data_IF_263839665074
#
_entry.id   IF_263839665074
#
_cell.length_a   1.000
_cell.length_b   1.000
_cell.length_c   1.000
_cell.angle_alpha   90.00
_cell.angle_beta   90.00
_cell.angle_gamma   90.00
#
_symmetry.space_group_name_H-M   'P 1'
#
loop_
_entity.id
_entity.type
_entity.pdbx_description
1 polymer ?
#
# COMPACT_ATOMS: atom_id res chain seq x y z
N UNK A 1 -15.14 11.20 14.08
CA UNK A 1 -14.30 11.51 14.71
C UNK A 1 -13.96 12.27 14.19
N UNK A 2 -13.10 13.66 14.55
CA UNK A 2 -12.52 14.43 13.50
C UNK A 2 -11.05 13.99 14.13
N UNK A 3 -9.87 13.62 13.33
CA UNK A 3 -8.88 12.85 13.59
C UNK A 3 -7.90 13.68 14.53
N UNK A 4 -7.23 13.74 15.24
CA UNK A 4 -6.30 14.33 15.98
C UNK A 4 -4.75 14.26 14.83
N UNK A 5 -4.86 15.36 14.05
CA UNK A 5 -3.64 15.47 12.84
C UNK A 5 -2.26 14.99 14.12
N UNK A 6 -1.73 14.37 13.46
CA UNK A 6 -0.48 13.53 13.90
C UNK A 6 0.67 14.41 13.16
N UNK A 7 1.78 14.85 14.07
CA UNK A 7 3.00 15.54 13.41
C UNK A 7 4.04 14.50 12.56
N UNK A 8 3.83 15.10 11.57
CA UNK A 8 4.52 14.11 10.55
C UNK A 8 5.48 14.74 10.02
N UNK A 9 6.75 14.54 9.33
CA UNK A 9 7.97 15.20 8.84
C UNK A 9 7.46 15.71 7.48
N UNK A 10 6.26 14.80 6.73
CA UNK A 10 6.27 15.43 5.31
C UNK A 10 4.44 15.66 5.35
N UNK A 11 4.30 16.22 4.20
CA UNK A 11 2.53 16.53 3.99
C UNK A 11 1.77 15.36 3.98
N UNK A 12 0.61 15.30 4.97
CA UNK A 12 -0.10 13.75 4.76
C UNK A 12 -0.73 13.92 3.33
N UNK A 13 -0.84 12.54 2.40
CA UNK A 13 -1.66 13.07 1.45
C UNK A 13 -3.22 12.32 2.01
N UNK A 14 -3.01 11.19 2.79
CA UNK A 14 -4.55 10.12 2.81
C UNK A 14 -3.99 9.17 3.56
N UNK A 15 -4.88 9.44 4.68
CA UNK A 15 -4.84 8.53 5.82
C UNK A 15 -5.00 6.85 6.10
N UNK A 16 -5.42 6.93 4.60
CA UNK A 16 -6.58 5.66 4.41
C UNK A 16 -6.34 4.91 3.25
N UNK A 17 -5.36 5.27 2.17
CA UNK A 17 -5.97 5.30 0.57
C UNK A 17 -6.18 4.30 0.08
N UNK A 18 -7.54 4.36 -0.80
CA UNK A 18 -7.67 3.03 -1.66
C UNK A 18 -6.84 2.44 -2.10
N UNK A 19 -6.87 1.06 -2.56
CA UNK A 19 -5.49 -0.29 -2.56
C UNK A 19 -5.50 0.26 -4.25
N UNK A 20 -6.38 0.78 -5.22
CA UNK A 20 -5.69 1.42 -6.20
C UNK A 20 -4.82 2.43 -6.49
N UNK A 21 -5.07 3.14 -5.33
CA UNK A 21 -4.12 4.72 -5.67
C UNK A 21 -2.55 4.28 -4.59
N UNK A 22 -2.84 3.36 -3.87
CA UNK A 22 -1.49 2.86 -3.20
C UNK A 22 -0.56 2.08 -4.07
N UNK A 23 -1.02 1.33 -5.10
CA UNK A 23 -1.08 0.13 -6.15
C UNK A 23 -0.08 1.37 -7.24
N UNK A 24 -1.17 2.37 -7.61
CA UNK A 24 -0.77 3.00 -8.92
C UNK A 24 0.69 4.64 -8.43
N UNK A 25 0.94 4.36 -7.30
CA UNK A 25 1.92 5.04 -6.44
C UNK A 25 2.55 4.47 -6.45
N UNK A 26 2.64 3.47 -6.33
CA UNK A 26 4.21 2.22 -6.58
C UNK A 26 5.81 3.31 -7.44
N UNK A 27 6.72 3.80 -6.82
CA UNK A 27 8.12 3.86 -7.40
C UNK A 27 8.45 2.82 -7.96
N UNK A 28 9.31 2.85 -9.53
CA UNK A 28 10.08 2.00 -9.56
C UNK A 28 10.79 0.92 -8.51
N UNK A 29 11.42 1.94 -7.27
CA UNK A 29 11.92 1.22 -6.30
C UNK A 29 10.85 0.25 -5.50
N UNK A 30 10.01 0.32 -5.52
CA UNK A 30 9.21 -0.36 -4.55
C UNK A 30 8.74 -1.79 -5.78
N UNK A 31 8.67 -2.07 -7.13
CA UNK A 31 9.04 -2.86 -7.55
C UNK A 31 10.12 -3.64 -7.43
N UNK A 32 11.06 -2.82 -7.69
CA UNK A 32 12.32 -3.20 -7.16
C UNK A 32 12.40 -4.30 -5.63
N UNK A 33 12.11 -3.56 -5.35
CA UNK A 33 11.57 -4.23 -3.33
C UNK A 33 10.78 -5.66 -3.90
N UNK A 34 9.58 -5.45 -4.32
CA UNK A 34 9.03 -6.71 -4.73
C UNK A 34 9.54 -7.82 -4.95
N UNK A 35 10.28 -7.62 -6.77
CA UNK A 35 10.85 -8.52 -7.34
C UNK A 35 11.83 -9.04 -6.10
N UNK A 36 12.60 -8.23 -5.65
CA UNK A 36 14.20 -9.03 -4.78
C UNK A 36 13.37 -9.75 -3.43
N UNK A 37 12.04 -9.53 -3.12
CA UNK A 37 11.53 -10.51 -2.22
C UNK A 37 10.73 -11.34 -2.97
N UNK A 38 10.58 -11.58 -3.95
CA UNK A 38 10.29 -12.42 -4.85
C UNK A 38 11.19 -13.66 -4.88
N UNK A 39 12.44 -13.40 -5.26
CA UNK A 39 13.62 -14.17 -5.33
C UNK A 39 14.37 -14.57 -4.06
N UNK A 40 14.15 -13.69 -3.23
CA UNK A 40 14.83 -13.99 -2.34
C UNK A 40 14.63 -15.13 -1.58
N UNK A 41 14.07 -15.63 -0.87
CA UNK A 41 13.23 -17.06 -0.52
C UNK A 41 13.70 -18.09 -1.62
N UNK A 42 13.24 -18.19 -2.72
CA UNK A 42 13.72 -19.24 -3.62
C UNK A 42 15.35 -19.80 -3.91
N UNK A 43 15.78 -18.46 -3.62
CA UNK A 43 17.50 -18.49 -4.20
C UNK A 43 18.36 -18.93 -2.29
N UNK A 44 17.56 -18.47 -1.24
CA UNK A 44 17.77 -18.79 -0.15
C UNK A 44 17.73 -20.59 -0.09
N UNK A 45 16.79 -21.00 -0.58
CA UNK A 45 16.03 -22.82 -0.53
C UNK A 45 17.41 -22.79 -1.64
N UNK A 46 18.03 -22.55 -2.93
CA UNK A 46 18.71 -23.30 -3.59
C UNK A 46 20.29 -23.03 -2.71
N UNK A 47 20.45 -22.06 -2.41
CA UNK A 47 21.50 -21.70 -1.43
C UNK A 47 21.38 -22.90 -0.60
N UNK A 48 20.64 -23.20 0.49
CA UNK A 48 20.97 -24.45 1.91
C UNK A 48 21.09 -25.60 0.69
N UNK A 49 20.18 -26.25 -0.33
CA UNK A 49 20.35 -27.57 -0.76
C UNK A 49 21.77 -27.44 -1.38
N UNK A 50 22.47 -26.35 -1.80
CA UNK A 50 23.75 -26.81 -2.14
C UNK A 50 24.84 -26.87 -1.25
N UNK A 51 24.42 -26.28 0.11
CA UNK A 51 25.35 -26.01 1.36
C UNK A 51 25.34 -27.58 2.03
N UNK A 52 23.90 -27.89 1.47
CA UNK A 52 23.58 -29.66 2.33
C UNK A 52 23.45 -30.27 1.81
N UNK A 53 24.80 -31.02 0.72
CA UNK A 53 24.58 -32.04 0.13
C UNK A 53 24.22 -33.24 0.33
N UNK A 54 23.72 -34.03 1.56
CA UNK A 54 23.08 -34.95 2.29
C UNK A 54 21.85 -34.75 1.88
N UNK A 55 21.22 -34.02 1.44
CA UNK A 55 19.83 -33.45 1.00
C UNK A 55 19.16 -34.37 0.08
N UNK A 56 18.93 -35.29 0.37
CA UNK A 56 17.76 -36.31 -0.31
C UNK A 56 16.61 -35.61 -1.35
N UNK A 57 16.39 -34.28 -0.77
CA UNK A 57 15.13 -33.90 -1.79
C UNK A 57 15.18 -33.91 -3.76
N UNK A 58 14.84 -35.35 -4.02
CA UNK A 58 14.30 -35.63 -5.14
C UNK A 58 13.78 -34.73 -6.16
N UNK A 59 13.01 -33.73 -5.37
CA UNK A 59 12.44 -32.80 -6.23
C UNK A 59 12.14 -31.54 -5.54
N UNK A 60 13.42 -30.54 -6.19
CA UNK A 60 12.79 -28.93 -5.55
C UNK A 60 11.67 -28.20 -6.19
N UNK A 61 10.83 -28.79 -7.62
CA UNK A 61 9.77 -27.67 -7.99
C UNK A 61 9.09 -27.45 -7.29
N UNK A 62 8.06 -27.79 -6.56
CA UNK A 62 7.33 -27.40 -5.79
C UNK A 62 7.74 -26.87 -4.23
N UNK A 63 8.66 -26.76 -3.73
CA UNK A 63 9.65 -26.19 -2.73
C UNK A 63 9.53 -24.74 -3.20
N UNK A 64 10.57 -25.01 -4.55
CA UNK A 64 10.94 -23.36 -5.29
C UNK A 64 9.20 -22.84 -5.52
N UNK A 65 8.43 -23.33 -6.48
CA UNK A 65 7.19 -22.66 -6.64
C UNK A 65 6.52 -22.05 -5.44
N UNK A 66 6.62 -23.09 -3.88
CA UNK A 66 6.02 -22.12 -2.45
C UNK A 66 6.64 -21.34 -2.24
N UNK A 67 7.90 -21.34 -2.48
CA UNK A 67 9.03 -20.41 -1.66
C UNK A 67 8.44 -19.24 -2.25
N UNK A 68 8.58 -18.89 -4.38
CA UNK A 68 8.59 -17.84 -5.03
C UNK A 68 7.25 -17.11 -4.45
N UNK A 69 6.25 -18.14 -4.26
CA UNK A 69 4.70 -17.41 -4.05
C UNK A 69 4.98 -16.85 -2.95
N UNK A 70 5.29 -16.89 -2.13
CA UNK A 70 5.74 -16.33 -0.30
C UNK A 70 6.20 -15.38 -0.43
N UNK A 71 7.41 -15.36 -1.45
CA UNK A 71 8.48 -14.01 -1.58
C UNK A 71 7.16 -13.21 -2.47
N UNK A 72 6.76 -13.33 -3.36
CA UNK A 72 5.76 -12.65 -4.32
C UNK A 72 4.90 -11.82 -3.36
N UNK A 73 4.03 -12.89 -2.00
CA UNK A 73 3.02 -11.94 -1.73
C UNK A 73 3.93 -10.87 -0.51
N UNK A 74 5.01 -11.75 0.18
CA UNK A 74 5.33 -11.09 1.35
C UNK A 74 6.23 -9.10 1.00
N UNK A 75 6.36 -9.57 -0.12
CA UNK A 75 7.29 -8.34 -1.08
C UNK A 75 5.91 -7.51 -1.58
N UNK A 76 4.94 -7.78 -2.17
CA UNK A 76 4.21 -6.88 -2.31
C UNK A 76 3.30 -6.36 -1.40
N UNK A 77 3.36 -6.79 -0.10
CA UNK A 77 3.12 -6.25 0.97
C UNK A 77 4.03 -5.32 1.38
N UNK A 78 4.89 -5.34 1.59
CA UNK A 78 6.24 -4.65 1.62
C UNK A 78 5.94 -3.74 1.00
N UNK A 79 5.80 -3.63 -0.15
CA UNK A 79 5.91 -2.59 -1.52
C UNK A 79 4.26 -1.56 -0.97
N UNK A 80 3.26 -2.75 -0.73
CA UNK A 80 2.13 -1.71 -0.45
C UNK A 80 2.59 -0.72 1.10
N UNK A 81 3.04 -1.15 1.51
CA UNK A 81 3.66 -0.40 3.48
C UNK A 81 4.35 0.64 2.55
N UNK A 82 5.29 0.83 1.94
CA UNK A 82 6.02 1.57 1.50
C UNK A 82 5.15 2.42 0.80
N UNK A 83 4.55 2.11 0.21
CA UNK A 83 3.77 3.32 -0.88
C UNK A 83 2.83 4.44 0.35
N UNK A 84 1.60 3.09 1.30
CA UNK A 84 0.99 3.31 2.09
C UNK A 84 1.73 4.83 3.29
N UNK A 85 3.45 4.66 3.83
CA UNK A 85 3.84 5.24 4.24
C UNK A 85 4.22 6.50 3.48
N UNK A 86 4.31 6.93 2.30
CA UNK A 86 4.09 8.03 1.67
C UNK A 86 3.54 8.85 1.81
N UNK A 87 2.04 8.02 1.54
CA UNK A 87 0.30 8.79 1.84
C UNK A 87 0.45 9.49 2.83
N UNK A 88 0.66 8.28 4.16
CA UNK A 88 1.09 9.22 5.90
C UNK A 88 1.94 10.46 6.17
N UNK A 89 2.72 10.61 5.19
CA UNK A 89 3.83 11.34 5.20
C UNK A 89 4.66 11.21 6.16
N UNK A 90 4.98 9.48 6.68
CA UNK A 90 5.69 9.34 7.31
C UNK A 90 7.32 8.84 6.45
N UNK A 91 7.25 9.42 5.27
CA UNK A 91 8.17 8.81 4.49
C UNK A 91 8.26 9.90 3.30
N UNK A 92 9.40 10.11 2.45
CA UNK A 92 9.52 11.65 1.60
C UNK A 92 8.34 10.76 0.56
N UNK A 93 7.35 12.09 0.04
CA UNK A 93 6.79 11.70 -0.61
C UNK A 93 6.56 13.04 -1.79
N UNK A 94 7.47 13.84 -1.73
CA UNK A 94 7.07 15.24 -2.69
C UNK A 94 6.92 14.69 -4.48
N UNK A 95 7.09 13.94 -4.71
CA UNK A 95 6.68 13.36 -5.71
C UNK A 95 5.09 13.36 -5.98
N UNK A 96 4.68 12.28 -4.69
CA UNK A 96 3.26 11.61 -4.89
C UNK A 96 2.25 13.15 -4.54
N UNK A 97 2.64 13.89 -3.40
CA UNK A 97 2.07 15.10 -3.44
C UNK A 97 1.99 15.60 -4.47
N UNK A 98 2.57 16.00 -5.69
CA UNK A 98 2.45 16.69 -6.85
C UNK A 98 1.54 16.37 -7.73
N UNK A 99 1.48 14.60 -8.19
CA UNK A 99 0.71 13.76 -8.81
C UNK A 99 -0.79 14.02 -7.75
N UNK A 100 -0.81 13.34 -6.87
CA UNK A 100 -1.93 13.78 -5.59
C UNK A 100 -2.89 15.01 -6.46
N UNK A 101 -1.87 16.18 -5.94
CA UNK A 101 -3.10 17.22 -6.53
C UNK A 101 -3.26 18.01 -7.92
N UNK A 102 -2.22 17.66 -9.07
CA UNK A 102 -2.53 17.21 -10.45
C UNK A 102 -3.90 16.10 -10.69
N UNK A 103 -3.85 14.80 -10.23
CA UNK A 103 -5.11 14.04 -10.35
C UNK A 103 -6.91 14.44 -9.42
N UNK A 104 -6.84 15.36 -8.53
CA UNK A 104 -7.75 15.78 -7.51
C UNK A 104 -8.54 16.68 -8.10
N UNK A 105 -7.40 17.97 -8.73
CA UNK A 105 -7.75 19.28 -9.73
C UNK A 105 -8.29 18.47 -10.68
N UNK A 106 -8.16 17.45 -11.33
CA UNK A 106 -8.61 16.80 -12.56
C UNK A 106 -9.87 16.52 -12.39
N UNK A 107 -10.75 15.90 -11.22
CA UNK A 107 -11.18 15.33 -10.75
C UNK A 107 -12.20 16.30 -10.67
N UNK A 108 -12.01 17.70 -9.60
CA UNK A 108 -12.75 18.60 -9.56
C UNK A 108 -13.08 19.48 -10.70
N UNK A 109 -12.38 19.41 -11.85
CA UNK A 109 -12.78 20.11 -13.10
C UNK A 109 -13.67 19.13 -13.91
N UNK A 110 -13.95 17.69 -13.53
CA UNK A 110 -14.21 17.00 -14.21
C UNK A 110 -15.73 16.37 -13.26
N UNK A 111 -16.02 17.93 -12.47
CA UNK A 111 -17.09 17.74 -11.30
C UNK A 111 -17.70 16.08 -10.30
N UNK A 112 -16.54 15.15 -10.39
CA UNK A 112 -16.09 14.06 -10.17
C UNK A 112 -15.96 14.28 -8.29
N UNK A 113 -16.59 13.76 -8.07
CA UNK A 113 -15.95 12.84 -6.22
C UNK A 113 -14.43 13.16 -6.08
N UNK A 114 -14.00 13.72 -5.21
CA UNK A 114 -12.26 13.38 -4.81
C UNK A 114 -12.01 11.59 -4.77
N UNK A 115 -12.26 11.27 -4.10
CA UNK A 115 -12.69 9.75 -3.54
C UNK A 115 -13.19 8.78 -4.41
N UNK A 116 -14.45 9.24 -4.99
CA UNK A 116 -14.65 7.89 -6.06
C UNK A 116 -16.08 7.91 -5.09
N UNK A 117 -16.88 7.10 -5.72
CA UNK A 117 -17.96 7.26 -5.16
C UNK A 117 -18.50 5.13 -4.67
N UNK A 118 -18.98 5.26 -3.24
CA UNK A 118 -19.03 4.38 -2.48
C UNK A 118 -20.99 4.06 -2.70
N UNK A 119 -20.91 2.53 -2.83
CA UNK A 119 -22.36 1.92 -2.34
C UNK A 119 -22.76 2.03 -1.26
N UNK A 120 -21.58 2.52 -0.16
CA UNK A 120 -22.34 1.88 1.30
C UNK A 120 -23.22 3.44 2.01
N UNK A 121 -23.62 3.00 3.01
CA UNK A 121 -24.52 4.10 3.68
C UNK A 121 -23.18 5.17 4.27
N UNK A 122 -23.48 6.54 4.68
CA UNK A 122 -22.16 6.91 5.42
C UNK A 122 -21.72 6.48 6.84
N UNK A 123 -22.67 5.49 7.48
CA UNK A 123 -22.39 5.03 8.80
C UNK A 123 -21.48 3.97 8.20
N UNK A 124 -21.73 3.10 7.30
CA UNK A 124 -20.78 1.89 7.11
C UNK A 124 -19.29 2.31 6.27
N UNK A 125 -19.43 3.28 5.71
CA UNK A 125 -17.89 4.29 5.39
C UNK A 125 -17.36 4.75 6.39
N UNK A 126 -17.77 5.28 7.82
CA UNK A 126 -17.01 5.33 8.65
C UNK A 126 -17.05 4.05 9.69
N UNK A 127 -17.56 3.23 9.33
CA UNK A 127 -17.48 1.88 10.39
C UNK A 127 -15.99 1.07 9.49
N UNK A 128 -16.00 1.58 7.51
CA UNK A 128 -14.61 0.64 6.89
C UNK A 128 -13.45 1.50 7.07
N UNK A 129 -14.13 3.15 7.40
CA UNK A 129 -12.22 3.51 7.29
C UNK A 129 -11.83 3.74 8.80
N UNK A 130 -12.45 3.27 9.91
CA UNK A 130 -11.85 3.00 11.70
C UNK A 130 -11.34 1.18 11.13
N UNK A 131 -11.71 0.47 10.31
CA UNK A 131 -11.25 -0.81 10.20
C UNK A 131 -9.78 -0.62 9.53
N UNK A 132 -9.62 0.25 8.65
CA UNK A 132 -9.17 -0.23 7.03
C UNK A 132 -7.62 1.19 7.46
N UNK A 133 -8.47 1.68 7.91
CA UNK A 133 -6.62 3.10 8.57
C UNK A 133 -5.69 2.67 9.43
N UNK A 134 -4.82 3.26 8.74
CA UNK A 134 -3.23 2.74 9.02
C UNK A 134 -3.38 0.66 9.56
N UNK A 135 -4.41 0.16 8.90
CA UNK A 135 -3.95 -1.07 8.47
C UNK A 135 -2.94 -1.88 8.20
N UNK A 136 -2.58 -1.13 7.24
CA UNK A 136 -0.68 -1.95 6.22
C UNK A 136 0.15 -1.70 7.33
N UNK A 137 0.41 -1.36 8.35
CA UNK A 137 1.02 -1.49 9.58
C UNK A 137 1.01 -2.89 10.19
N UNK A 138 -0.22 -3.42 10.05
CA UNK A 138 -0.32 -4.62 10.82
C UNK A 138 -0.20 -5.95 9.57
N UNK A 139 0.31 -5.71 8.49
CA UNK A 139 0.37 -6.92 7.56
C UNK A 139 1.24 -7.98 7.74
N UNK A 140 1.70 -8.26 8.84
CA UNK A 140 2.67 -9.15 9.63
C UNK A 140 1.53 -10.12 10.39
N UNK A 141 0.37 -9.64 10.92
CA UNK A 141 -1.13 -10.20 11.51
C UNK A 141 -1.76 -10.82 10.86
N UNK A 142 -2.57 -9.23 10.01
CA UNK A 142 -3.77 -10.09 9.10
C UNK A 142 -3.50 -8.87 8.18
N UNK A 143 -3.99 -9.42 6.45
CA UNK A 143 -3.58 -8.40 5.46
C UNK A 143 -5.11 -7.77 5.24
N UNK A 144 -5.20 -6.34 5.61
CA UNK A 144 -6.68 -5.60 5.36
C UNK A 144 -6.37 -4.44 4.74
N UNK A 145 -7.30 -4.08 3.72
CA UNK A 145 -7.09 -3.19 2.40
C UNK A 145 -8.18 -2.03 2.50
N UNK A 146 -8.17 -0.68 2.56
CA UNK A 146 -8.92 0.15 1.91
C UNK A 146 -10.10 -0.20 0.83
N UNK A 147 -11.33 -0.51 0.67
CA UNK A 147 -12.00 -0.81 -0.83
C UNK A 147 -13.01 0.00 -0.96
N UNK A 148 -13.80 0.69 0.55
CA UNK A 148 -14.64 1.10 0.69
C UNK A 148 -14.93 2.60 0.09
N UNK A 149 -13.94 3.19 -1.15
CA UNK A 149 -14.13 4.48 -1.59
C UNK A 149 -14.71 5.55 -0.31
N UNK A 150 -14.82 5.41 0.84
CA UNK A 150 -15.15 5.92 2.12
C UNK A 150 -14.69 7.92 1.78
N UNK A 151 -15.24 8.93 2.58
CA UNK A 151 -14.99 10.11 2.61
C UNK A 151 -13.81 10.73 3.85
N UNK A 152 -14.03 9.34 4.47
CA UNK A 152 -13.07 9.86 5.63
C UNK A 152 -11.35 9.75 5.42
N UNK A 153 -11.15 10.41 4.82
CA UNK A 153 -9.16 10.45 4.36
C UNK A 153 -8.25 10.93 5.57
N UNK A 154 -8.78 12.25 6.00
CA UNK A 154 -7.73 12.40 7.75
C UNK A 154 -6.98 14.10 6.98
N UNK A 155 -7.67 14.31 5.88
CA UNK A 155 -6.89 15.30 5.47
C UNK A 155 -7.97 16.16 5.22
N UNK A 156 -7.91 17.57 5.05
CA UNK A 156 -8.86 18.87 4.70
C UNK A 156 -8.70 18.72 3.32
N UNK A 157 -9.95 18.88 2.49
CA UNK A 157 -10.29 18.98 0.90
C UNK A 157 -10.23 20.02 0.38
N UNK A 158 -10.41 20.95 1.22
CA UNK A 158 -9.86 22.25 0.62
C UNK A 158 -8.53 23.02 0.14
N UNK A 159 -7.94 22.06 0.29
CA UNK A 159 -6.14 22.22 -0.35
C UNK A 159 -6.33 21.97 -1.70
N UNK A 160 -7.30 21.34 -2.40
CA UNK A 160 -7.62 20.92 -3.40
C UNK A 160 -8.48 22.10 -4.44
N UNK A 161 -8.78 22.66 -3.96
CA UNK A 161 -9.60 23.79 -4.23
C UNK A 161 -8.83 25.21 -4.21
N UNK A 162 -7.74 25.89 -2.96
CA UNK A 162 -6.66 27.09 -2.91
C UNK A 162 -5.68 26.72 -3.44
N UNK A 163 -5.40 26.94 -4.84
CA UNK A 163 -4.09 27.69 -5.66
C UNK A 163 -4.60 27.27 -7.33
#
# INVERSE_FOLDING_TARGET
MPERAQPTPFEVIDTDPHVSRVVRYFRPSDYAVWGAATVAAPAFLIGLDRVNSKSRVHSMGFPLRLATFIGAVGGFMLAYQRSSYRFWGWAENGAEVVKDKEEMRERIAQGKPLYGESQLTPYLQEVSARNSRYAATKFNAFPWFNFANHQSHGVDESKYQQQ
#
